data_IF_006944124172
#
_entry.id   IF_006944124172
#
_cell.length_a   1.000
_cell.length_b   1.000
_cell.length_c   1.000
_cell.angle_alpha   90.00
_cell.angle_beta   90.00
_cell.angle_gamma   90.00
#
_symmetry.space_group_name_H-M   'P 1'
#
loop_
_entity.id
_entity.type
_entity.pdbx_description
1 polymer ?
#
# COMPACT_ATOMS: atom_id res chain seq x y z
N UNK A 1 -9.13 10.69 11.43
CA UNK A 1 -9.06 9.16 11.88
C UNK A 1 -11.07 8.93 11.03
N UNK A 2 -10.87 8.26 10.15
CA UNK A 2 -11.95 7.93 9.23
C UNK A 2 -12.34 6.46 9.80
N UNK A 3 -13.90 6.47 9.44
CA UNK A 3 -14.43 4.76 9.99
C UNK A 3 -14.49 4.46 8.87
N UNK A 4 -15.02 3.18 8.78
CA UNK A 4 -14.93 2.65 7.50
C UNK A 4 -15.57 1.28 7.66
N UNK A 5 -16.74 0.34 6.79
CA UNK A 5 -17.16 -0.74 6.85
C UNK A 5 -16.20 -1.85 6.66
N UNK A 6 -16.66 -2.68 7.49
CA UNK A 6 -16.20 -3.78 6.68
C UNK A 6 -17.31 -4.91 6.42
N UNK A 7 -17.45 -5.31 4.94
CA UNK A 7 -18.34 -5.75 4.60
C UNK A 7 -18.15 -7.30 3.95
N UNK A 8 -19.08 -8.47 4.18
CA UNK A 8 -17.73 -9.89 4.34
C UNK A 8 -18.76 -10.02 2.73
N UNK A 9 -18.50 -10.59 1.97
CA UNK A 9 -18.69 -10.82 0.66
C UNK A 9 -18.34 -12.58 0.16
N UNK A 10 -18.99 -13.89 -0.04
CA UNK A 10 -18.71 -15.04 0.06
C UNK A 10 -17.53 -15.19 1.23
N UNK A 11 -16.27 -15.50 0.92
CA UNK A 11 -15.59 -15.95 1.73
C UNK A 11 -14.44 -15.46 1.46
N UNK A 12 -14.67 -13.62 0.86
CA UNK A 12 -13.72 -12.39 1.63
C UNK A 12 -14.32 -11.47 2.33
N UNK A 13 -13.55 -10.75 2.64
CA UNK A 13 -13.76 -9.55 3.61
C UNK A 13 -13.01 -8.10 2.77
N UNK A 14 -14.14 -7.28 2.62
CA UNK A 14 -13.55 -5.93 1.91
C UNK A 14 -14.14 -4.79 3.01
N UNK A 15 -13.23 -3.69 2.96
CA UNK A 15 -13.11 -2.41 3.38
C UNK A 15 -13.25 -1.11 2.16
N UNK A 16 -14.55 -0.94 2.66
CA UNK A 16 -14.55 0.72 1.62
C UNK A 16 -14.10 1.36 2.21
N UNK A 17 -13.26 2.06 1.34
CA UNK A 17 -12.46 3.49 1.84
C UNK A 17 -13.69 4.59 1.45
N UNK A 18 -13.58 5.32 2.28
CA UNK A 18 -14.23 6.95 2.09
C UNK A 18 -13.04 7.43 0.96
N UNK A 19 -13.50 8.27 0.34
CA UNK A 19 -12.92 8.92 -0.85
C UNK A 19 -11.74 9.91 -0.19
N UNK A 20 -11.77 10.32 0.92
CA UNK A 20 -10.49 10.80 1.58
C UNK A 20 -9.52 10.03 1.55
N UNK A 21 -9.50 8.99 1.80
CA UNK A 21 -8.42 7.89 1.96
C UNK A 21 -8.34 6.47 1.26
N UNK A 22 -9.31 6.86 -0.17
CA UNK A 22 -9.15 5.82 -1.32
C UNK A 22 -7.57 6.23 -1.54
N UNK A 23 -6.63 4.55 -1.67
CA UNK A 23 -5.39 4.73 -2.98
C UNK A 23 -5.69 5.59 -4.40
N UNK A 24 -4.61 6.17 -4.86
CA UNK A 24 -4.13 6.66 -6.20
C UNK A 24 -4.91 5.57 -6.78
N UNK A 25 -5.24 5.77 -8.67
CA UNK A 25 -6.20 5.02 -9.04
C UNK A 25 -5.12 3.87 -9.81
N UNK A 26 -3.97 4.13 -10.06
CA UNK A 26 -2.34 3.36 -9.99
C UNK A 26 -2.21 2.26 -8.95
N UNK A 27 -2.47 2.02 -7.75
CA UNK A 27 -2.24 1.41 -6.90
C UNK A 27 -3.24 0.12 -7.10
N UNK A 28 -2.61 -1.12 -7.27
CA UNK A 28 -3.56 -2.38 -7.98
C UNK A 28 -3.45 -3.58 -6.98
N UNK A 29 -2.33 -3.30 -6.31
CA UNK A 29 -1.58 -4.18 -4.89
C UNK A 29 -1.28 -3.33 -4.16
N UNK A 30 -1.56 -4.12 -2.98
CA UNK A 30 -1.13 -3.13 -1.32
C UNK A 30 -0.70 -5.42 -0.50
N UNK A 31 0.58 -4.59 0.29
CA UNK A 31 0.69 -5.44 1.41
C UNK A 31 -0.11 -4.95 2.82
N UNK A 32 -0.49 -6.16 3.05
CA UNK A 32 -0.97 -6.68 4.29
C UNK A 32 -0.57 -6.74 5.33
N UNK A 33 0.10 -5.84 6.52
CA UNK A 33 0.57 -6.78 7.58
C UNK A 33 -0.44 -6.34 9.09
N UNK A 34 -0.02 -7.71 9.37
CA UNK A 34 -1.23 -7.66 10.85
C UNK A 34 -0.20 -7.57 11.92
N UNK A 35 -0.73 -6.51 13.04
CA UNK A 35 0.11 -6.46 14.03
C UNK A 35 -1.31 -6.35 14.98
N UNK A 36 -1.13 -7.23 15.44
CA UNK A 36 -2.30 -7.77 17.11
C UNK A 36 -3.80 -7.94 16.11
N UNK A 37 -4.74 -6.93 16.46
CA UNK A 37 -6.09 -6.45 15.98
C UNK A 37 -5.93 -5.22 14.56
N UNK A 38 -4.73 -4.68 14.46
CA UNK A 38 -5.16 -4.06 13.92
C UNK A 38 -4.13 -4.78 12.21
N UNK A 39 -4.59 -3.88 11.00
CA UNK A 39 -3.95 -4.08 10.08
C UNK A 39 -3.49 -3.13 9.07
N UNK A 40 -2.32 -2.77 9.11
CA UNK A 40 -1.40 -1.72 8.14
C UNK A 40 -1.42 -2.72 6.92
N UNK A 41 -1.81 -1.03 6.27
CA UNK A 41 -2.41 -1.42 4.33
C UNK A 41 -1.55 -0.39 3.89
N UNK A 42 0.04 -0.81 2.96
CA UNK A 42 0.75 -0.29 2.03
C UNK A 42 0.70 -0.57 0.35
N UNK A 43 0.97 0.56 -0.42
CA UNK A 43 1.35 0.16 -1.74
C UNK A 43 2.09 -1.23 -1.91
N UNK A 44 2.29 -2.02 -2.46
CA UNK A 44 3.31 -2.97 -2.32
C UNK A 44 4.68 -2.63 -3.15
N UNK A 45 4.60 -1.43 -3.93
CA UNK A 45 6.00 -1.17 -4.45
C UNK A 45 6.66 0.16 -3.23
N UNK A 46 6.14 0.91 -2.31
CA UNK A 46 6.31 1.67 -1.48
C UNK A 46 6.82 0.93 -0.30
N UNK A 47 8.28 0.40 -0.86
CA UNK A 47 8.72 -0.21 0.57
C UNK A 47 10.40 0.17 0.29
N UNK A 48 10.84 0.54 1.75
CA UNK A 48 12.51 0.89 1.98
C UNK A 48 13.46 -0.44 1.04
N UNK A 49 12.89 -1.23 0.99
CA UNK A 49 13.10 -2.51 0.36
C UNK A 49 13.35 -2.78 -0.97
N UNK A 50 12.43 -2.24 -1.32
CA UNK A 50 12.13 -2.17 -3.17
C UNK A 50 12.75 -0.66 -3.71
N UNK A 51 12.95 0.17 -2.78
CA UNK A 51 14.05 1.20 -3.48
C UNK A 51 15.09 0.78 -3.38
N UNK A 52 15.12 0.57 -1.96
CA UNK A 52 17.59 -0.17 -2.10
C UNK A 52 17.75 -1.28 -2.84
N UNK A 53 16.74 -2.02 -2.91
CA UNK A 53 17.33 -3.24 -3.30
C UNK A 53 16.77 -3.40 -5.00
N UNK A 54 16.04 -2.02 -5.59
CA UNK A 54 15.78 -2.45 -7.19
C UNK A 54 18.06 -2.32 -7.97
N UNK A 55 17.90 -2.79 -8.37
CA UNK A 55 19.35 -2.34 -9.31
C UNK A 55 18.89 -1.21 -10.57
N UNK A 56 17.92 -0.65 -10.68
CA UNK A 56 17.96 0.75 -11.35
C UNK A 56 19.00 1.70 -10.52
N UNK A 57 19.64 2.57 -11.13
CA UNK A 57 20.87 3.08 -11.07
C UNK A 57 20.48 4.53 -11.56
N UNK A 58 20.94 5.26 -10.81
CA UNK A 58 21.18 6.84 -11.50
C UNK A 58 22.33 7.13 -12.13
N UNK A 59 22.55 7.80 -13.28
CA UNK A 59 23.66 8.32 -14.66
C UNK A 59 24.82 8.69 -13.29
N UNK A 60 26.13 8.16 -14.00
CA UNK A 60 27.52 9.07 -12.78
C UNK A 60 27.29 10.27 -12.70
N UNK A 61 26.65 11.32 -13.65
CA UNK A 61 26.55 12.63 -13.61
C UNK A 61 25.29 13.11 -12.98
N UNK A 62 24.45 12.15 -11.81
CA UNK A 62 23.42 12.40 -11.22
C UNK A 62 23.91 13.40 -9.84
N UNK A 63 23.14 14.89 -9.71
CA UNK A 63 23.49 16.01 -8.79
C UNK A 63 24.84 16.33 -8.87
N UNK A 64 25.65 16.52 -10.23
CA UNK A 64 27.00 16.99 -10.31
C UNK A 64 26.76 17.79 -11.28
#
# INVERSE_FOLDING_TARGET
MFIAKVIRKKSNQLIYFPKEVEFPTEVKTVNVRVIGKDRIISPTNNSWDSFFLTDERVSDDFMS
#
